data_IF_824376092214
#
_entry.id   IF_824376092214
#
_cell.length_a   1.000
_cell.length_b   1.000
_cell.length_c   1.000
_cell.angle_alpha   90.00
_cell.angle_beta   90.00
_cell.angle_gamma   90.00
#
_symmetry.space_group_name_H-M   'P 1'
#
loop_
_entity.id
_entity.type
_entity.pdbx_description
1 polymer ?
#
# COMPACT_ATOMS: atom_id res chain seq x y z
N UNK A 1 -5.25 -4.45 16.80
CA UNK A 1 -4.53 -6.07 16.21
C UNK A 1 -5.41 -6.39 15.63
N UNK A 2 -4.59 -6.75 14.41
CA UNK A 2 -5.14 -7.65 13.33
C UNK A 2 -5.52 -8.85 13.56
N UNK A 3 -7.17 -8.98 12.82
CA UNK A 3 -7.91 -9.94 13.40
C UNK A 3 -7.29 -10.64 12.17
N UNK A 4 -7.58 -12.28 12.40
CA UNK A 4 -7.27 -13.33 11.58
C UNK A 4 -8.36 -12.88 10.42
N UNK A 5 -7.19 -13.16 8.62
CA UNK A 5 -8.30 -12.70 7.82
C UNK A 5 -8.50 -14.18 7.61
N UNK A 6 -10.15 -14.60 6.73
CA UNK A 6 -10.47 -15.53 5.94
C UNK A 6 -10.21 -15.47 4.90
N UNK A 7 -8.60 -16.17 4.35
CA UNK A 7 -8.20 -16.37 3.32
C UNK A 7 -9.01 -17.16 2.42
N UNK A 8 -10.17 -18.19 2.68
CA UNK A 8 -11.02 -19.08 1.80
C UNK A 8 -12.33 -18.20 1.29
N UNK A 9 -12.36 -16.94 1.45
CA UNK A 9 -13.46 -16.17 1.06
C UNK A 9 -13.11 -15.77 -0.39
N UNK A 10 -13.95 -16.28 -1.37
CA UNK A 10 -13.29 -16.19 -3.12
C UNK A 10 -12.97 -14.48 -3.40
N UNK A 11 -13.22 -13.11 -2.76
CA UNK A 11 -12.75 -12.32 -3.23
C UNK A 11 -11.55 -12.12 -2.45
N UNK A 12 -10.61 -12.84 -2.04
CA UNK A 12 -9.24 -12.86 -1.71
C UNK A 12 -8.23 -13.76 -2.19
N UNK A 13 -9.04 -14.61 -3.08
CA UNK A 13 -8.25 -16.39 -3.77
C UNK A 13 -7.08 -15.36 -4.82
N UNK A 14 -7.17 -14.12 -5.35
CA UNK A 14 -6.23 -13.44 -6.65
C UNK A 14 -5.00 -13.12 -5.14
N UNK A 15 -5.42 -12.89 -4.28
CA UNK A 15 -4.47 -12.28 -3.10
C UNK A 15 -3.47 -12.96 -1.95
N UNK A 16 -4.01 -14.16 -1.94
CA UNK A 16 -4.15 -15.60 -0.83
C UNK A 16 -2.38 -15.60 -0.67
N UNK A 17 -1.58 -16.40 -2.04
CA UNK A 17 -0.60 -16.29 -1.58
C UNK A 17 0.26 -15.59 -0.63
N UNK A 18 0.76 -13.98 -1.59
CA UNK A 18 1.47 -13.14 -0.85
C UNK A 18 0.35 -12.50 -0.04
N UNK A 19 -0.56 -12.01 -0.30
CA UNK A 19 -1.19 -12.01 1.03
C UNK A 19 -0.98 -12.44 2.35
N UNK A 20 -0.87 -13.82 2.43
CA UNK A 20 -1.03 -14.80 3.97
C UNK A 20 0.88 -14.46 4.45
N UNK A 21 1.13 -14.62 3.18
CA UNK A 21 2.82 -14.13 4.00
C UNK A 21 2.78 -13.04 4.36
N UNK A 22 2.79 -11.61 3.59
CA UNK A 22 2.30 -10.31 4.38
C UNK A 22 1.87 -10.46 5.07
N UNK A 23 0.71 -10.99 5.84
CA UNK A 23 -0.10 -10.53 6.97
C UNK A 23 0.69 -11.39 8.32
N UNK A 24 1.51 -12.51 7.62
CA UNK A 24 2.12 -13.08 8.68
C UNK A 24 3.82 -12.06 9.14
N UNK A 25 4.38 -11.88 8.30
CA UNK A 25 5.47 -10.61 8.37
C UNK A 25 4.51 -9.54 8.92
N UNK A 26 3.39 -8.96 8.76
CA UNK A 26 3.14 -8.08 9.72
C UNK A 26 2.80 -7.74 10.76
N UNK A 27 2.39 -9.21 10.96
CA UNK A 27 1.77 -9.62 12.26
C UNK A 27 3.64 -9.63 13.40
N UNK A 28 4.11 -10.53 12.80
CA UNK A 28 5.86 -10.33 13.52
C UNK A 28 6.23 -9.03 13.62
N UNK A 29 6.09 -8.44 12.87
CA UNK A 29 6.63 -6.93 13.19
C UNK A 29 5.92 -6.04 13.75
N UNK A 30 4.66 -6.19 13.53
CA UNK A 30 3.95 -4.88 14.53
C UNK A 30 3.69 -3.84 13.50
N UNK A 31 3.85 -4.41 11.73
CA UNK A 31 4.04 -2.79 11.00
C UNK A 31 3.55 -3.85 10.08
N UNK A 32 2.35 -2.88 9.18
CA UNK A 32 2.03 -2.74 7.84
C UNK A 32 3.26 -2.78 6.53
N UNK A 33 3.53 -1.59 6.90
CA UNK A 33 4.69 -1.47 5.18
C UNK A 33 5.63 -2.86 5.11
N UNK A 34 6.39 -2.99 6.81
CA UNK A 34 7.60 -3.90 7.09
C UNK A 34 7.04 -5.09 6.55
N UNK A 35 5.38 -5.67 6.47
CA UNK A 35 5.24 -7.00 5.99
C UNK A 35 4.69 -7.23 4.70
N UNK A 36 4.25 -5.93 4.06
CA UNK A 36 4.07 -5.49 2.61
C UNK A 36 6.11 -5.87 1.81
N UNK A 37 6.75 -5.03 2.47
CA UNK A 37 7.90 -4.70 1.73
C UNK A 37 8.39 -6.51 1.73
N UNK A 38 8.24 -7.38 2.72
CA UNK A 38 8.87 -8.71 2.97
C UNK A 38 8.40 -9.64 1.86
N UNK A 39 7.29 -9.26 0.57
CA UNK A 39 6.31 -9.56 -0.17
C UNK A 39 6.68 -9.14 -1.69
N UNK A 40 7.34 -8.17 -1.16
CA UNK A 40 7.31 -6.80 -2.17
C UNK A 40 8.42 -7.21 -3.75
N UNK A 41 8.68 -7.73 -4.50
CA UNK A 41 9.78 -7.98 -5.76
C UNK A 41 10.38 -6.53 -5.86
N UNK A 42 10.61 -5.64 -5.32
CA UNK A 42 11.85 -4.22 -5.14
C UNK A 42 11.00 -3.27 -6.65
N UNK A 43 10.07 -3.36 -7.29
CA UNK A 43 9.06 -2.65 -7.95
C UNK A 43 8.57 -1.60 -6.82
N UNK A 44 7.76 -1.81 -5.59
CA UNK A 44 7.00 -0.65 -4.84
C UNK A 44 7.57 -0.89 -3.64
N UNK A 45 7.92 0.48 -3.09
CA UNK A 45 8.82 0.14 -1.37
C UNK A 45 6.89 0.76 -0.84
N UNK A 46 7.10 0.39 0.64
CA UNK A 46 6.10 0.61 1.72
C UNK A 46 6.92 1.05 2.52
N UNK A 47 6.24 2.22 3.35
CA UNK A 47 6.58 3.17 4.46
C UNK A 47 5.64 2.94 5.43
N UNK A 48 6.33 3.93 6.51
CA UNK A 48 5.39 3.81 8.10
C UNK A 48 4.87 5.50 7.51
N UNK A 49 3.03 5.27 8.08
CA UNK A 49 2.99 6.96 7.80
C UNK A 49 3.48 7.87 8.42
N UNK A 50 3.67 7.98 9.39
CA UNK A 50 4.64 8.73 9.93
C UNK A 50 5.71 9.76 8.99
N UNK A 51 6.18 9.28 7.76
CA UNK A 51 7.21 9.57 6.50
C UNK A 51 6.39 10.27 5.84
N UNK A 52 4.64 10.32 5.95
CA UNK A 52 3.89 11.45 4.81
C UNK A 52 4.43 12.56 5.70
N UNK A 53 5.06 13.88 5.29
CA UNK A 53 4.40 15.09 5.98
C UNK A 53 3.11 15.39 6.02
N UNK A 54 2.31 16.26 7.32
CA UNK A 54 1.09 16.69 7.73
C UNK A 54 0.75 17.50 5.84
N UNK A 55 1.19 18.08 5.76
CA UNK A 55 1.25 19.34 4.90
C UNK A 55 1.46 18.85 3.54
N UNK A 56 1.54 17.43 3.14
CA UNK A 56 1.76 16.54 2.00
C UNK A 56 0.66 15.49 1.77
N UNK A 57 -0.30 16.02 0.76
CA UNK A 57 -1.36 14.93 0.04
C UNK A 57 -0.37 14.01 0.01
N UNK A 58 -1.26 12.70 -0.04
CA UNK A 58 -0.87 11.19 0.26
C UNK A 58 -0.49 11.18 -1.73
N UNK A 59 -1.09 11.40 -2.34
CA UNK A 59 -0.70 10.98 -3.75
C UNK A 59 0.39 11.41 -4.48
N UNK A 60 0.35 13.12 -4.00
CA UNK A 60 1.73 13.81 -4.20
C UNK A 60 2.91 13.31 -3.55
N UNK A 61 2.89 12.74 -2.32
CA UNK A 61 3.83 12.27 -1.62
C UNK A 61 4.28 10.78 -2.35
N UNK A 62 3.65 9.81 -2.81
CA UNK A 62 3.83 8.97 -3.67
C UNK A 62 4.75 8.94 -5.01
N UNK A 63 4.07 10.15 -5.60
CA UNK A 63 4.53 10.44 -6.62
C UNK A 63 5.62 10.90 -6.36
N UNK A 64 6.35 11.92 -5.93
CA UNK A 64 7.51 12.30 -5.88
C UNK A 64 8.98 11.05 -5.13
N UNK A 65 8.18 10.38 -4.18
CA UNK A 65 9.26 9.43 -3.46
C UNK A 65 9.17 8.05 -3.85
N UNK A 66 7.80 7.37 -4.96
CA UNK A 66 7.52 6.00 -5.35
C UNK A 66 7.60 5.58 -4.21
N UNK A 67 6.94 5.81 -3.20
CA UNK A 67 6.93 5.08 -1.71
C UNK A 67 5.63 5.28 -1.24
N UNK A 68 5.15 4.16 -0.76
CA UNK A 68 3.50 3.78 -0.31
C UNK A 68 3.56 4.35 1.19
N UNK A 69 3.21 5.43 1.73
CA UNK A 69 2.81 5.53 3.07
C UNK A 69 1.66 4.46 3.36
N UNK A 70 2.01 3.76 4.72
CA UNK A 70 0.63 2.85 5.32
C UNK A 70 0.90 3.02 6.41
N UNK A 71 -0.51 2.93 7.21
CA UNK A 71 -1.04 3.10 8.41
C UNK A 71 -1.40 1.42 8.64
N UNK A 72 -1.29 1.14 10.15
CA UNK A 72 -0.92 -0.37 10.71
C UNK A 72 -2.87 -0.57 10.99
N UNK A 73 -3.50 -0.19 9.83
CA UNK A 73 -4.99 -0.83 9.82
C UNK A 73 -4.95 -2.20 8.08
N UNK A 74 -5.97 -2.67 8.29
CA UNK A 74 -6.49 -3.72 7.62
C UNK A 74 -6.47 -2.55 6.38
N UNK A 75 -7.49 -1.47 6.34
CA UNK A 75 -7.46 -1.14 4.65
C UNK A 75 -6.27 -0.51 4.11
N UNK A 76 -5.20 0.06 4.74
CA UNK A 76 -3.94 0.38 3.93
C UNK A 76 -2.71 -1.30 3.79
N UNK A 77 -3.19 -1.94 4.58
CA UNK A 77 -2.98 -3.77 4.33
C UNK A 77 -3.41 -3.70 2.56
N UNK A 78 -4.84 -4.19 2.83
CA UNK A 78 -5.44 -4.79 1.63
C UNK A 78 -5.28 -3.70 0.10
N UNK A 79 -4.79 -2.42 0.77
CA UNK A 79 -4.25 -1.60 -0.59
C UNK A 79 -3.02 -1.69 -0.91
N UNK A 80 -2.25 -2.09 0.15
CA UNK A 80 -0.64 -3.00 -0.18
C UNK A 80 -0.51 -3.69 -0.87
N UNK A 81 -1.67 -5.11 -0.73
CA UNK A 81 -1.91 -5.93 -1.56
C UNK A 81 -2.53 -5.76 -2.53
N UNK A 82 -3.05 -4.40 -3.58
CA UNK A 82 -3.39 -4.02 -5.19
C UNK A 82 -2.40 -3.46 -5.28
N UNK A 83 -1.74 -2.67 -4.30
CA UNK A 83 -0.44 -1.90 -5.14
C UNK A 83 0.73 -3.34 -5.43
N UNK A 84 0.96 -4.15 -4.94
CA UNK A 84 1.67 -5.50 -5.26
C UNK A 84 1.17 -6.03 -6.69
N UNK A 85 -0.07 -6.09 -6.89
CA UNK A 85 -0.87 -7.32 -7.82
C UNK A 85 -0.70 -6.19 -8.68
N UNK A 86 -1.12 -5.15 -8.80
CA UNK A 86 -1.39 -4.12 -10.06
C UNK A 86 -0.03 -2.84 -9.87
N UNK A 87 1.20 -3.27 -10.14
CA UNK A 87 2.20 -2.07 -9.90
C UNK A 87 2.02 -1.22 -11.11
N UNK A 88 1.90 -0.90 -12.19
CA UNK A 88 2.07 -1.19 -13.16
C UNK A 88 0.92 0.28 -13.30
N UNK A 89 -0.20 -0.16 -13.06
CA UNK A 89 -1.58 0.62 -13.04
C UNK A 89 -1.74 1.65 -11.98
N UNK A 90 -1.32 1.15 -10.72
CA UNK A 90 -1.15 1.93 -9.33
C UNK A 90 -0.11 3.46 -9.83
N UNK A 91 0.32 2.80 -10.20
CA UNK A 91 1.86 3.96 -10.60
C UNK A 91 0.88 4.80 -11.71
N UNK A 92 0.43 4.07 -13.10
CA UNK A 92 -0.16 5.24 -13.56
C UNK A 92 -1.24 5.82 -12.98
N UNK A 93 -2.26 5.22 -12.46
CA UNK A 93 -3.02 5.90 -11.68
C UNK A 93 -2.77 7.15 -10.66
N UNK A 94 -1.30 7.09 -9.58
CA UNK A 94 -0.87 7.85 -8.92
C UNK A 94 -0.60 9.61 -9.84
N UNK A 95 0.65 8.98 -11.08
CA UNK A 95 0.57 9.56 -11.97
C UNK A 95 -0.42 10.61 -12.76
N UNK A 96 -1.66 9.98 -13.07
CA UNK A 96 -2.62 10.89 -13.58
C UNK A 96 -3.44 11.93 -12.11
N UNK A 97 -3.53 11.03 -11.28
CA UNK A 97 -3.53 11.84 -10.57
C UNK A 97 -3.16 12.66 -9.65
N UNK A 98 -1.53 12.90 -9.67
CA UNK A 98 -0.40 13.94 -9.08
C UNK A 98 -0.54 15.16 -10.68
N UNK A 99 -0.57 14.83 -11.77
CA UNK A 99 -1.28 15.83 -13.31
C UNK A 99 -2.74 16.52 -12.19
N UNK A 100 -3.75 15.93 -12.31
CA UNK A 100 -4.64 16.52 -11.79
C UNK A 100 -4.75 17.28 -10.40
N UNK A 101 -3.99 16.92 -9.34
CA UNK A 101 -3.94 17.95 -8.49
C UNK A 101 -2.84 18.52 -8.92
N UNK A 102 -1.98 19.18 -9.70
CA UNK A 102 -1.26 20.35 -10.10
C UNK A 102 -2.20 21.06 -10.93
N UNK A 103 -3.25 20.91 -12.03
CA UNK A 103 -3.54 21.39 -12.59
C UNK A 103 -4.81 22.20 -11.63
N UNK A 104 -5.61 21.65 -10.86
CA UNK A 104 -6.83 21.57 -10.58
C UNK A 104 -6.53 22.06 -9.28
N UNK A 105 -6.21 22.34 -8.14
CA UNK A 105 -5.63 21.81 -7.09
C UNK A 105 -5.79 21.10 -6.06
N UNK A 106 -5.83 20.84 -4.67
CA UNK A 106 -7.04 19.74 -3.86
C UNK A 106 -7.96 20.53 -3.70
N UNK A 107 -9.12 19.34 -3.97
CA UNK A 107 -10.50 19.64 -3.75
C UNK A 107 -10.73 19.11 -2.25
#
# INVERSE_FOLDING_TARGET
MFQPLDWRAPWLEPYEEFGRASLRAALAQRSVSAGLNAASAAAIAFVPQSELPPSTAYEQFIFDTRTVPTRDNLHDFFNGLVWLQFPETKRRLNQLQAQAIAADGVQ
#
